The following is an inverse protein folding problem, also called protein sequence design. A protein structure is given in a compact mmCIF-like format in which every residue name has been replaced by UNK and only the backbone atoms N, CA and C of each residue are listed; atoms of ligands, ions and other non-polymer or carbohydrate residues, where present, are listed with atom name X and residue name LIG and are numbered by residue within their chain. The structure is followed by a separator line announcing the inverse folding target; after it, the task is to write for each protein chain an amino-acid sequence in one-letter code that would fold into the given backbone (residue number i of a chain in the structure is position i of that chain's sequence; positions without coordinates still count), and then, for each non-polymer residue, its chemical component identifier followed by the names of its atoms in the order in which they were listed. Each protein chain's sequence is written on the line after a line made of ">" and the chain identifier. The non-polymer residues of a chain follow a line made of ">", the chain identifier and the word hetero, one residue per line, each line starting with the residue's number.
data_IF_641968018373
#
_entry.id   IF_641968018373
#
_cell.length_a   1.000
_cell.length_b   1.000
_cell.length_c   1.000
_cell.angle_alpha   90.00
_cell.angle_beta   90.00
_cell.angle_gamma   90.00
#
_symmetry.space_group_name_H-M   'P 1'
#
loop_
_entity.id
_entity.type
_entity.pdbx_description
1 polymer ?
#
# COMPACT_ATOMS: atom_id res chain seq x y z
N UNK A 1 -39.20 17.99 16.79
CA UNK A 1 -38.12 18.06 17.24
C UNK A 1 -37.27 18.26 16.00
N UNK A 2 -36.31 19.45 15.54
CA UNK A 2 -35.40 19.13 14.29
C UNK A 2 -34.35 18.62 14.19
N UNK A 3 -33.81 17.57 12.98
CA UNK A 3 -32.31 16.65 12.79
C UNK A 3 -31.24 17.61 12.22
N UNK A 4 -30.01 17.58 12.95
CA UNK A 4 -28.83 18.54 11.97
C UNK A 4 -27.40 17.41 11.99
N UNK A 5 -26.79 17.36 11.16
CA UNK A 5 -25.91 16.71 10.67
C UNK A 5 -24.31 16.80 10.61
N UNK A 6 -23.72 16.26 12.13
CA UNK A 6 -21.93 16.93 12.02
C UNK A 6 -20.85 16.19 11.25
N UNK A 7 -20.42 17.12 9.94
CA UNK A 7 -19.78 16.37 9.32
C UNK A 7 -18.36 16.26 9.91
N UNK A 8 -17.04 15.43 10.64
CA UNK A 8 -16.07 15.29 10.37
C UNK A 8 -14.57 14.51 9.34
N UNK A 9 -13.67 15.23 9.20
CA UNK A 9 -12.63 14.97 8.62
C UNK A 9 -11.79 14.09 9.96
N UNK A 10 -10.90 12.83 9.23
CA UNK A 10 -10.07 12.28 9.91
C UNK A 10 -8.91 12.34 8.52
N UNK A 11 -7.75 11.92 9.43
CA UNK A 11 -6.53 12.24 8.98
C UNK A 11 -5.87 10.57 8.00
N UNK A 12 -6.27 10.50 6.53
CA UNK A 12 -5.76 9.50 5.90
C UNK A 12 -4.02 9.27 5.83
N UNK A 13 -3.23 10.21 6.16
CA UNK A 13 -1.48 10.09 5.93
C UNK A 13 -1.22 8.87 7.21
N UNK A 14 -1.81 8.73 7.94
CA UNK A 14 -1.54 7.64 8.65
C UNK A 14 -2.74 6.29 8.47
N UNK A 15 -1.94 5.51 7.96
CA UNK A 15 -2.27 4.34 7.67
C UNK A 15 -2.27 3.39 9.00
N UNK A 16 -3.27 2.43 9.29
CA UNK A 16 -3.82 1.98 10.12
C UNK A 16 -5.31 1.96 11.11
N UNK A 17 -5.31 1.75 12.18
CA UNK A 17 -6.72 1.44 12.64
C UNK A 17 -6.62 3.03 13.54
N UNK A 18 -7.73 3.48 13.64
CA UNK A 18 -7.93 4.63 14.51
C UNK A 18 -9.39 4.55 15.42
N UNK A 19 -8.36 5.64 16.18
CA UNK A 19 -10.12 5.60 17.25
C UNK A 19 -10.12 7.29 17.81
N UNK A 20 -11.40 8.11 17.27
CA UNK A 20 -11.14 8.94 17.45
C UNK A 20 -12.50 9.14 18.41
N UNK A 21 -12.44 10.04 19.41
CA UNK A 21 -13.56 10.61 20.39
C UNK A 21 -13.66 12.32 20.14
N UNK A 22 -15.04 12.62 19.77
CA UNK A 22 -16.17 13.59 19.79
C UNK A 22 -16.77 13.70 21.50
N UNK A 23 -16.52 14.92 21.75
CA UNK A 23 -17.43 15.25 23.04
C UNK A 23 -18.32 16.62 22.64
N UNK A 24 -19.37 16.54 22.33
CA UNK A 24 -20.83 17.29 22.49
C UNK A 24 -21.09 17.73 23.58
N UNK A 25 -21.08 19.49 23.87
CA UNK A 25 -21.71 19.77 24.62
C UNK A 25 -22.65 20.22 24.10
N UNK A 26 -24.14 20.43 25.11
CA UNK A 26 -25.53 21.20 24.87
C UNK A 26 -25.55 21.88 26.07
N UNK A 27 -26.87 22.85 25.47
CA UNK A 27 -27.89 23.29 26.88
C UNK A 27 -28.75 22.65 27.12
N UNK A 28 -28.57 21.07 26.68
CA UNK A 28 -29.89 20.54 27.20
C UNK A 28 -29.88 19.36 28.64
N UNK A 29 -30.44 18.92 29.15
CA UNK A 29 -30.50 18.20 30.02
C UNK A 29 -29.84 17.52 30.35
N UNK A 30 -28.80 16.57 29.45
CA UNK A 30 -27.71 15.77 28.81
C UNK A 30 -26.97 16.91 28.58
N UNK A 31 -26.34 17.60 29.03
CA UNK A 31 -25.44 18.94 28.45
C UNK A 31 -23.82 18.21 27.63
N UNK A 32 -23.95 16.80 28.02
CA UNK A 32 -22.23 16.33 27.46
C UNK A 32 -22.89 14.77 26.33
N UNK A 33 -22.46 14.38 25.65
CA UNK A 33 -22.76 13.45 24.49
C UNK A 33 -20.90 13.41 24.51
N UNK A 34 -20.81 11.99 24.60
CA UNK A 34 -19.55 11.34 23.71
C UNK A 34 -19.78 10.27 22.43
N UNK A 35 -19.45 10.44 21.39
CA UNK A 35 -19.47 9.58 19.95
C UNK A 35 -18.03 9.31 20.08
N UNK A 36 -17.46 7.96 20.21
CA UNK A 36 -16.42 7.15 19.37
C UNK A 36 -16.34 6.97 18.00
N UNK A 37 -15.63 7.36 17.44
CA UNK A 37 -15.34 6.75 15.71
C UNK A 37 -14.53 6.02 15.84
N UNK A 38 -14.43 4.79 14.95
CA UNK A 38 -13.24 3.97 15.34
C UNK A 38 -13.00 3.70 13.09
N UNK A 39 -11.82 2.97 12.60
CA UNK A 39 -11.94 3.22 11.68
C UNK A 39 -10.69 2.31 11.26
N UNK A 40 -10.35 2.33 10.07
CA UNK A 40 -8.96 1.66 9.32
C UNK A 40 -8.40 2.61 8.35
N UNK A 41 -7.48 2.91 7.89
CA UNK A 41 -6.75 3.40 6.61
C UNK A 41 -6.33 2.00 6.50
N UNK A 42 -6.47 1.93 4.88
CA UNK A 42 -5.80 0.95 4.28
C UNK A 42 -4.68 1.56 3.36
N UNK A 43 -3.78 0.84 3.08
CA UNK A 43 -2.74 1.70 1.50
C UNK A 43 -3.74 1.82 0.58
N UNK A 44 -3.29 2.90 -0.13
CA UNK A 44 -3.63 2.78 -1.59
C UNK A 44 -3.08 1.37 -2.41
N UNK A 45 -3.57 0.70 -3.49
CA UNK A 45 -2.92 -0.30 -3.46
C UNK A 45 -2.22 0.07 -4.65
N UNK A 46 -0.91 -0.76 -4.84
CA UNK A 46 0.38 -0.43 -5.54
C UNK A 46 -0.49 -0.65 -7.22
N UNK A 47 0.00 0.32 -7.60
CA UNK A 47 0.01 0.13 -9.44
C UNK A 47 -0.16 -1.13 -10.07
N UNK A 48 0.06 -1.68 -10.79
CA UNK A 48 -0.06 -2.94 -11.45
C UNK A 48 0.94 -3.11 -12.27
N UNK A 49 2.46 -3.81 -11.51
CA UNK A 49 3.17 -3.84 -12.15
C UNK A 49 3.00 -4.43 -13.47
N UNK A 50 3.31 -3.71 -14.41
CA UNK A 50 3.71 -4.69 -15.58
C UNK A 50 4.66 -5.69 -15.91
N UNK A 51 3.64 -6.33 -15.81
CA UNK A 51 4.49 -7.86 -15.96
C UNK A 51 5.30 -8.08 -16.89
N UNK A 52 7.11 -7.51 -17.04
CA UNK A 52 8.03 -7.75 -17.31
C UNK A 52 8.10 -9.18 -17.86
N UNK A 53 7.91 -9.45 -19.04
CA UNK A 53 7.67 -11.15 -19.37
C UNK A 53 9.25 -10.93 -20.08
N UNK A 54 9.80 -11.46 -19.32
CA UNK A 54 11.31 -11.97 -19.65
C UNK A 54 11.69 -12.70 -20.71
N UNK A 55 12.47 -12.18 -21.78
CA UNK A 55 12.67 -13.19 -22.90
C UNK A 55 13.84 -13.23 -22.68
N UNK A 56 14.40 -14.56 -22.60
CA UNK A 56 15.59 -15.19 -21.79
C UNK A 56 16.30 -15.08 -23.19
N UNK A 57 17.23 -14.42 -23.42
CA UNK A 57 18.21 -15.21 -24.60
C UNK A 57 19.25 -15.95 -24.66
N UNK A 58 18.64 -16.54 -25.61
CA UNK A 58 19.24 -17.86 -25.99
C UNK A 58 20.76 -17.97 -26.04
N UNK A 59 21.15 -19.34 -25.30
CA UNK A 59 23.08 -19.68 -25.22
C UNK A 59 23.63 -19.10 -25.57
N UNK A 60 24.49 -18.55 -25.38
CA UNK A 60 25.75 -18.41 -25.65
C UNK A 60 26.87 -19.18 -24.89
N UNK A 61 27.22 -20.59 -25.25
CA UNK A 61 28.52 -20.85 -25.08
C UNK A 61 29.35 -21.64 -26.23
N UNK A 62 30.17 -20.56 -26.94
CA UNK A 62 31.57 -20.84 -27.46
C UNK A 62 32.27 -21.35 -26.39
N UNK A 63 32.39 -22.83 -26.85
CA UNK A 63 33.84 -23.28 -26.55
C UNK A 63 34.88 -22.94 -26.95
N UNK A 64 36.35 -23.29 -26.24
CA UNK A 64 37.43 -23.22 -26.76
C UNK A 64 37.87 -23.91 -27.58
N UNK A 65 38.33 -23.43 -28.96
CA UNK A 65 38.97 -24.14 -30.37
C UNK A 65 39.90 -25.09 -29.37
N UNK A 66 39.83 -26.78 -29.96
CA UNK A 66 41.01 -27.47 -29.60
C UNK A 66 41.78 -27.36 -31.24
N UNK A 67 42.89 -26.33 -31.20
CA UNK A 67 43.86 -26.64 -31.84
C UNK A 67 44.51 -28.02 -31.68
N UNK A 68 44.94 -28.60 -32.11
CA UNK A 68 45.22 -29.61 -32.53
C UNK A 68 46.36 -29.75 -33.51
N UNK A 69 47.29 -29.21 -34.06
CA UNK A 69 48.44 -29.53 -35.58
C UNK A 69 49.51 -29.70 -34.70
N UNK A 70 49.79 -31.52 -34.88
CA UNK A 70 51.17 -32.33 -35.50
C UNK A 70 52.24 -31.89 -34.51
N UNK A 71 52.83 -33.10 -34.26
CA UNK A 71 54.72 -33.51 -34.17
C UNK A 71 55.69 -33.23 -35.46
N UNK A 72 56.65 -32.46 -34.84
CA UNK A 72 57.55 -32.30 -35.63
C UNK A 72 58.58 -32.81 -34.61
N UNK A 73 59.05 -34.04 -35.26
CA UNK A 73 60.52 -34.67 -35.48
C UNK A 73 60.89 -36.05 -34.67
#
# INVERSE_FOLDING_TARGET
>A
GKTASIKVKYNTKRQGQFTKTITVFSNANSPMVRLTIKGKVEKAPAPPEKKQIQTQPVKKVEGPVRKAKQPVK
#
